data_IF_395254995919
#
_entry.id   IF_395254995919
#
_cell.length_a   1.000
_cell.length_b   1.000
_cell.length_c   1.000
_cell.angle_alpha   90.00
_cell.angle_beta   90.00
_cell.angle_gamma   90.00
#
_symmetry.space_group_name_H-M   'P 1'
#
loop_
_entity.id
_entity.type
_entity.pdbx_description
1 polymer ?
#
# COMPACT_ATOMS: atom_id res chain seq x y z
N UNK A 1 -13.86 18.92 17.39
CA UNK A 1 -13.96 18.95 15.64
C UNK A 1 -13.41 20.12 15.15
N UNK A 2 -12.30 20.39 14.52
CA UNK A 2 -11.53 19.57 14.19
C UNK A 2 -10.24 19.75 13.62
N UNK A 3 -8.98 19.82 14.54
CA UNK A 3 -7.61 20.30 14.39
C UNK A 3 -7.46 19.04 13.50
N UNK A 4 -7.78 18.14 12.37
CA UNK A 4 -6.95 17.09 12.11
C UNK A 4 -6.49 18.15 10.66
N UNK A 5 -7.34 18.66 10.13
CA UNK A 5 -6.14 18.98 8.86
C UNK A 5 -5.54 20.03 9.24
N UNK A 6 -5.30 20.79 10.40
CA UNK A 6 -4.09 22.19 10.72
C UNK A 6 -3.02 20.84 11.52
N UNK A 7 -3.46 20.09 11.86
CA UNK A 7 -2.16 18.75 12.37
C UNK A 7 -1.57 18.09 11.14
N UNK A 8 -2.70 17.61 10.01
CA UNK A 8 -2.14 17.19 8.55
C UNK A 8 -0.99 18.21 7.94
N UNK A 9 -1.56 19.46 7.85
CA UNK A 9 -0.98 20.50 6.96
C UNK A 9 0.91 20.74 7.63
N UNK A 10 0.29 20.60 9.12
CA UNK A 10 1.52 21.08 9.85
C UNK A 10 2.31 19.75 9.71
N UNK A 11 2.19 19.08 9.84
CA UNK A 11 3.39 17.77 9.37
C UNK A 11 3.70 17.25 7.84
N UNK A 12 2.58 17.86 6.84
CA UNK A 12 3.27 17.94 5.44
C UNK A 12 4.12 18.94 5.60
N UNK A 13 3.86 20.20 6.02
CA UNK A 13 5.21 21.20 5.95
C UNK A 13 6.19 21.09 6.94
N UNK A 14 6.54 19.86 7.89
CA UNK A 14 7.62 19.97 8.66
C UNK A 14 8.32 18.87 7.56
N UNK A 15 7.66 17.93 6.73
CA UNK A 15 8.66 16.56 5.82
C UNK A 15 8.73 17.90 4.87
N UNK A 16 8.04 18.60 4.11
CA UNK A 16 8.94 19.61 2.82
C UNK A 16 9.97 19.73 3.71
N UNK A 17 9.82 20.70 4.83
CA UNK A 17 11.28 20.83 5.29
C UNK A 17 12.77 20.51 5.62
N UNK A 18 12.03 19.27 5.65
CA UNK A 18 12.66 18.15 5.81
C UNK A 18 13.46 17.50 4.48
N UNK A 19 12.93 17.71 3.25
CA UNK A 19 13.67 17.66 2.05
C UNK A 19 13.95 18.80 1.66
N UNK A 20 13.51 20.22 2.10
CA UNK A 20 14.29 21.02 1.46
C UNK A 20 15.50 21.41 1.30
N UNK A 21 16.22 20.93 0.19
CA UNK A 21 17.60 21.30 -0.13
C UNK A 21 18.15 20.17 -1.67
N UNK A 22 17.08 19.28 -1.72
CA UNK A 22 17.30 18.07 -2.14
C UNK A 22 16.14 18.05 -3.46
N UNK A 23 15.65 17.98 -3.60
CA UNK A 23 14.10 18.47 -4.34
C UNK A 23 13.06 19.46 -4.26
N UNK A 24 12.62 19.99 -5.38
CA UNK A 24 11.49 21.11 -6.09
C UNK A 24 10.18 20.77 -5.09
N UNK A 25 9.55 21.40 -4.79
CA UNK A 25 8.20 21.77 -3.89
C UNK A 25 7.42 21.04 -4.39
N UNK A 26 7.49 21.65 -6.07
CA UNK A 26 6.73 20.81 -7.06
C UNK A 26 6.71 19.00 -7.61
N UNK A 27 7.97 19.00 -7.17
CA UNK A 27 8.44 17.23 -7.68
C UNK A 27 7.60 16.93 -6.28
N UNK A 28 8.17 16.85 -5.14
CA UNK A 28 7.52 16.12 -3.84
C UNK A 28 5.78 16.10 -4.19
N UNK A 29 5.33 17.19 -4.47
CA UNK A 29 3.69 16.99 -4.52
C UNK A 29 3.49 15.87 -5.41
N UNK A 30 3.76 15.94 -6.31
CA UNK A 30 3.97 14.69 -7.85
C UNK A 30 4.15 13.41 -7.27
N UNK A 31 5.32 12.99 -6.16
CA UNK A 31 5.49 12.08 -5.87
C UNK A 31 4.31 10.94 -4.21
N UNK A 32 4.30 12.32 -3.09
CA UNK A 32 3.59 12.36 -2.92
C UNK A 32 1.95 11.80 -2.82
N UNK A 33 1.55 12.28 -3.60
CA UNK A 33 -0.18 11.91 -3.93
C UNK A 33 0.15 10.48 -4.68
N UNK A 34 1.12 10.27 -5.43
CA UNK A 34 0.99 9.15 -5.80
C UNK A 34 0.99 7.72 -4.92
N UNK A 35 2.09 8.02 -3.63
CA UNK A 35 1.87 7.22 -2.69
C UNK A 35 0.36 7.55 -1.59
N UNK A 36 0.36 8.59 -1.13
CA UNK A 36 -1.24 8.78 -0.83
C UNK A 36 -2.23 7.77 -2.00
N UNK A 37 -2.33 7.62 -2.96
CA UNK A 37 -3.16 7.08 -3.72
C UNK A 37 -3.02 5.92 -3.58
N UNK A 38 -1.57 5.09 -3.98
CA UNK A 38 -1.31 3.54 -3.46
C UNK A 38 -1.86 2.98 -2.20
N UNK A 39 -1.58 3.90 -0.71
CA UNK A 39 -1.74 3.62 -0.03
C UNK A 39 -3.85 3.48 0.35
N UNK A 40 -4.08 4.66 0.10
CA UNK A 40 -5.66 4.22 -0.37
C UNK A 40 -6.48 2.85 -1.14
N UNK A 41 -5.49 2.52 -1.59
CA UNK A 41 -5.91 1.49 -2.57
C UNK A 41 -5.57 0.41 -2.20
N UNK A 42 -4.27 -0.26 -1.31
CA UNK A 42 -4.17 -0.74 -0.23
C UNK A 42 -5.18 -1.11 0.41
N UNK A 43 -5.29 -0.07 1.33
CA UNK A 43 -6.77 0.00 2.86
C UNK A 43 -7.76 -0.10 1.94
N UNK A 44 -8.11 0.01 1.01
CA UNK A 44 -9.13 -0.28 0.03
C UNK A 44 -9.69 -1.89 -0.24
N UNK A 45 -8.47 -2.50 -0.84
CA UNK A 45 -8.18 -4.09 -1.20
C UNK A 45 -8.35 -4.59 0.62
N UNK A 46 -7.88 -4.20 1.40
CA UNK A 46 -7.76 -4.91 2.59
C UNK A 46 -9.51 -4.74 3.58
N UNK A 47 -9.51 -4.21 3.29
CA UNK A 47 -11.15 -3.62 3.45
C UNK A 47 -12.04 -4.69 2.52
N UNK A 48 -11.98 -5.27 0.91
CA UNK A 48 -12.72 -6.05 0.03
C UNK A 48 -12.03 -7.25 0.44
N UNK A 49 -11.04 -7.54 1.21
CA UNK A 49 -10.29 -9.18 1.40
C UNK A 49 -11.51 -9.45 2.66
N UNK A 50 -11.66 -8.85 3.93
CA UNK A 50 -12.27 -8.72 4.79
C UNK A 50 -13.82 -8.50 4.27
N UNK A 51 -13.88 -7.70 4.19
CA UNK A 51 -15.60 -7.74 3.67
C UNK A 51 -16.41 -8.72 3.21
N UNK A 52 -15.16 -9.34 1.81
CA UNK A 52 -16.50 -10.41 0.89
C UNK A 52 -15.95 -11.90 1.59
N UNK A 53 -15.21 -12.07 2.93
CA UNK A 53 -14.56 -13.22 3.37
C UNK A 53 -13.76 -14.27 2.48
N UNK A 54 -12.97 -13.22 1.89
CA UNK A 54 -11.89 -13.91 0.90
C UNK A 54 -10.32 -14.35 1.74
N UNK A 55 -10.68 -13.83 3.24
CA UNK A 55 -9.43 -14.37 3.91
C UNK A 55 -10.13 -14.34 5.25
N UNK A 56 -9.30 -15.33 5.65
CA UNK A 56 -9.69 -15.29 7.16
C UNK A 56 -9.04 -14.89 8.09
N UNK A 57 -9.35 -13.90 8.49
CA UNK A 57 -8.71 -13.51 9.70
C UNK A 57 -8.63 -13.59 11.22
N UNK A 58 -7.83 -14.23 11.90
CA UNK A 58 -7.41 -14.64 13.00
C UNK A 58 -7.47 -13.77 14.38
N UNK A 59 -7.76 -14.07 15.18
CA UNK A 59 -8.18 -12.97 16.52
C UNK A 59 -6.83 -12.15 16.79
N UNK A 60 -6.68 -11.07 17.07
CA UNK A 60 -5.44 -10.33 16.79
C UNK A 60 -4.27 -10.17 15.84
N UNK A 61 -4.58 -10.94 15.04
CA UNK A 61 -3.78 -11.02 13.63
C UNK A 61 -4.26 -9.56 13.04
N UNK A 62 -3.31 -9.11 12.08
CA UNK A 62 -3.57 -8.06 11.01
C UNK A 62 -4.09 -8.61 9.56
N UNK A 63 -4.86 -7.79 8.84
CA UNK A 63 -5.21 -8.17 7.66
C UNK A 63 -4.06 -8.85 6.73
N UNK A 64 -3.43 -7.88 6.77
CA UNK A 64 -1.91 -8.30 5.97
C UNK A 64 -1.23 -9.89 6.52
N UNK A 65 -1.27 -9.45 7.70
CA UNK A 65 -0.75 -10.91 7.82
C UNK A 65 -1.33 -12.27 7.91
N UNK A 66 -2.71 -12.08 7.66
CA UNK A 66 -3.42 -13.31 7.29
C UNK A 66 -3.54 -13.27 5.96
N UNK A 67 -3.36 -12.07 4.80
CA UNK A 67 -3.46 -12.17 3.27
C UNK A 67 -2.08 -12.73 3.17
N UNK A 68 -0.98 -12.42 3.79
CA UNK A 68 0.98 -13.27 3.53
C UNK A 68 0.82 -14.33 3.90
N UNK A 69 0.09 -15.16 4.80
CA UNK A 69 -0.26 -16.30 5.12
C UNK A 69 -1.04 -17.17 3.86
N UNK A 70 -2.35 -16.90 3.55
CA UNK A 70 -3.33 -17.67 2.97
C UNK A 70 -3.03 -17.01 1.39
N UNK A 71 -2.42 -16.29 1.01
CA UNK A 71 -2.34 -15.71 -0.33
C UNK A 71 -0.40 -16.35 -1.03
N UNK A 72 -0.34 -17.20 -1.29
CA UNK A 72 1.36 -17.57 -1.35
C UNK A 72 1.20 -18.63 -2.06
N UNK A 73 2.51 -19.47 -3.26
CA UNK A 73 2.47 -20.44 -3.02
C UNK A 73 1.44 -20.45 -4.98
N UNK A 74 0.74 -21.24 -5.18
CA UNK A 74 0.65 -21.30 -6.30
C UNK A 74 -1.29 -20.65 -5.72
N UNK A 75 -1.17 -20.43 -5.27
CA UNK A 75 -3.13 -19.91 -4.48
C UNK A 75 -2.59 -18.27 -5.07
N UNK A 76 -1.54 -17.70 -4.96
CA UNK A 76 -1.30 -16.49 -5.18
C UNK A 76 -2.36 -15.66 -6.43
N UNK A 77 -1.80 -16.33 -7.24
CA UNK A 77 -2.50 -15.96 -8.84
C UNK A 77 -3.69 -16.30 -8.88
N UNK A 78 -4.41 -16.59 -7.86
CA UNK A 78 -6.19 -16.98 -8.24
C UNK A 78 -6.05 -15.84 -6.75
N UNK A 79 -5.95 -15.73 -5.95
CA UNK A 79 -6.15 -14.40 -5.42
C UNK A 79 -6.35 -12.97 -6.08
N UNK A 80 -4.51 -13.43 -6.89
CA UNK A 80 -4.86 -11.61 -7.23
C UNK A 80 -5.63 -11.71 -8.41
N UNK A 81 -6.18 -12.57 -9.69
CA UNK A 81 -6.97 -12.35 -10.46
C UNK A 81 -8.69 -12.14 -9.81
N UNK A 82 -8.64 -12.77 -9.05
CA UNK A 82 -9.92 -12.53 -8.20
C UNK A 82 -10.33 -11.14 -7.71
N UNK A 83 -9.00 -10.62 -6.73
CA UNK A 83 -9.34 -9.48 -6.43
C UNK A 83 -9.36 -8.28 -7.70
N UNK A 84 -8.53 -8.48 -8.55
CA UNK A 84 -8.09 -7.73 -9.98
C UNK A 84 -9.60 -7.67 -10.75
N UNK A 85 -10.63 -8.84 -10.89
CA UNK A 85 -11.87 -9.29 -11.31
C UNK A 85 -12.56 -8.27 -10.41
N UNK A 86 -12.52 -7.95 -9.37
CA UNK A 86 -13.56 -7.35 -8.56
C UNK A 86 -13.34 -5.80 -7.85
N UNK A 87 -12.36 -5.12 -8.20
CA UNK A 87 -11.80 -4.21 -8.18
C UNK A 87 -10.89 -3.64 -8.78
N UNK A 88 -10.69 -3.68 -10.60
CA UNK A 88 -9.67 -3.22 -11.61
C UNK A 88 -8.34 -3.57 -11.02
N UNK A 89 -8.07 -3.83 -9.96
CA UNK A 89 -6.32 -3.75 -9.59
C UNK A 89 -6.34 -5.20 -8.64
N UNK A 90 -4.68 -5.58 -8.27
CA UNK A 90 -4.63 -6.52 -7.09
C UNK A 90 -3.36 -5.92 -6.78
N UNK A 91 -3.17 -6.11 -5.18
CA UNK A 91 -1.64 -5.75 -4.78
C UNK A 91 -1.36 -7.52 -4.02
N UNK A 92 0.06 -7.73 -4.54
CA UNK A 92 0.28 -8.71 -3.53
C UNK A 92 0.46 -8.42 -2.07
N UNK A 93 0.46 -9.38 -1.26
CA UNK A 93 0.57 -9.54 -0.11
C UNK A 93 1.93 -8.38 0.32
N UNK A 94 2.83 -8.95 -0.03
CA UNK A 94 4.31 -8.08 -0.10
C UNK A 94 4.03 -6.87 -0.40
N UNK A 95 3.45 -6.79 -0.88
CA UNK A 95 3.70 -4.93 -1.95
C UNK A 95 1.97 -3.92 -1.07
N UNK A 96 1.56 -4.33 -0.07
CA UNK A 96 0.63 -3.60 0.67
C UNK A 96 1.50 -2.32 1.51
N UNK A 97 0.53 -1.67 1.42
CA UNK A 97 1.26 -0.64 2.10
C UNK A 97 1.65 -0.79 3.84
N UNK A 98 0.68 -2.01 4.44
CA UNK A 98 1.37 -2.02 5.35
C UNK A 98 2.27 -3.10 5.56
N UNK A 99 2.52 -3.90 4.55
CA UNK A 99 4.08 -4.67 4.38
C UNK A 99 5.13 -3.37 4.22
N UNK A 100 4.90 -2.55 3.58
CA UNK A 100 6.11 -1.94 3.19
C UNK A 100 6.27 -0.79 4.35
N UNK A 101 5.50 -0.34 5.39
CA UNK A 101 6.02 -0.28 6.58
C UNK A 101 6.33 -0.55 7.78
N UNK A 102 6.22 -1.88 7.41
CA UNK A 102 6.96 -3.33 8.20
C UNK A 102 8.30 -3.40 8.03
N UNK A 103 8.68 -3.35 6.55
CA UNK A 103 9.81 -3.27 5.89
C UNK A 103 10.31 -2.01 6.35
N UNK A 104 9.82 -0.64 6.20
CA UNK A 104 10.59 0.80 6.55
C UNK A 104 11.14 0.51 8.47
N UNK A 105 9.30 -0.35 9.19
CA UNK A 105 10.17 -0.28 10.72
C UNK A 105 11.72 -1.05 10.75
N UNK A 106 11.67 -1.87 10.29
CA UNK A 106 12.56 -3.04 10.22
C UNK A 106 14.06 -3.00 9.73
N UNK A 107 13.83 -1.47 9.08
CA UNK A 107 15.28 -0.87 8.18
C UNK A 107 15.72 -1.69 7.05
N UNK A 108 14.64 -2.42 7.13
CA UNK A 108 15.04 -3.78 5.32
C UNK A 108 15.04 -2.59 3.75
N UNK A 109 13.89 -1.74 3.63
CA UNK A 109 13.72 -1.11 3.13
C UNK A 109 14.87 -0.26 1.72
N UNK A 110 14.45 -0.69 0.68
CA UNK A 110 15.35 -0.09 -0.29
C UNK A 110 15.04 0.40 -1.34
N UNK A 111 15.99 1.30 -2.05
CA UNK A 111 15.24 2.32 -3.57
C UNK A 111 14.61 0.99 -4.40
N UNK A 112 15.34 0.04 -4.63
CA UNK A 112 14.06 -0.82 -5.50
C UNK A 112 12.97 -1.53 -5.09
N UNK A 113 12.76 -1.27 -4.18
CA UNK A 113 11.37 -1.53 -3.44
C UNK A 113 10.12 -0.73 -4.25
N UNK A 114 10.64 0.70 -4.04
CA UNK A 114 9.52 1.38 -4.47
C UNK A 114 9.04 0.89 -6.35
N UNK A 115 9.96 0.75 -6.90
CA UNK A 115 9.96 0.42 -8.19
C UNK A 115 8.91 -1.57 -8.19
N UNK A 116 9.29 -1.92 -7.62
CA UNK A 116 9.12 -3.11 -7.52
C UNK A 116 7.46 -3.20 -7.35
N UNK A 117 7.19 -2.89 -6.32
CA UNK A 117 6.04 -1.77 -5.49
C UNK A 117 4.91 -1.60 -7.12
N UNK A 118 5.32 -0.50 -7.31
CA UNK A 118 4.42 -0.38 -8.40
C UNK A 118 4.64 -0.85 -10.20
N UNK A 119 5.82 -2.09 -10.37
CA UNK A 119 5.85 -2.32 -11.44
C UNK A 119 4.70 -3.41 -11.31
N UNK A 120 4.56 -4.15 -10.35
CA UNK A 120 3.75 -5.12 -9.70
C UNK A 120 2.64 -4.85 -9.47
N UNK A 121 1.86 -3.47 -8.85
CA UNK A 121 0.64 -2.97 -9.52
C UNK A 121 0.73 -2.75 -10.92
N UNK A 122 1.03 -2.55 -11.82
CA UNK A 122 1.20 -2.22 -13.35
C UNK A 122 0.39 -3.31 -13.55
N UNK A 123 1.62 -4.51 -13.69
CA UNK A 123 1.37 -5.75 -14.16
C UNK A 123 0.03 -6.24 -13.61
N UNK A 124 -0.46 -6.20 -12.34
CA UNK A 124 -1.79 -6.91 -11.73
C UNK A 124 -2.93 -6.18 -12.21
N UNK A 125 -2.83 -4.64 -12.49
CA UNK A 125 -3.86 -4.42 -12.61
C UNK A 125 -4.35 -4.44 -14.14
N UNK A 126 -3.56 -5.07 -15.09
CA UNK A 126 -3.65 -5.28 -16.13
C UNK A 126 -4.33 -6.85 -16.48
N UNK A 127 -4.34 -7.56 -15.67
CA UNK A 127 -5.33 -8.91 -15.77
C UNK A 127 -6.95 -8.69 -15.77
N UNK A 128 -7.06 -9.03 -16.54
CA UNK A 128 -8.19 -9.31 -17.02
C UNK A 128 -8.97 -10.49 -17.62
#
# INVERSE_FOLDING_TARGET
MSNNLQTITSKLWAMANELRGTMDASEYKNYILAFMFYRYLSEHQEKYLVGNNVIDVEKGESINDAYLKQAVGADLDDYLQDISLSLGYAIAPNDTWESLINKINDAQVIPSDYQTIFDNFNKNSGIK
#
